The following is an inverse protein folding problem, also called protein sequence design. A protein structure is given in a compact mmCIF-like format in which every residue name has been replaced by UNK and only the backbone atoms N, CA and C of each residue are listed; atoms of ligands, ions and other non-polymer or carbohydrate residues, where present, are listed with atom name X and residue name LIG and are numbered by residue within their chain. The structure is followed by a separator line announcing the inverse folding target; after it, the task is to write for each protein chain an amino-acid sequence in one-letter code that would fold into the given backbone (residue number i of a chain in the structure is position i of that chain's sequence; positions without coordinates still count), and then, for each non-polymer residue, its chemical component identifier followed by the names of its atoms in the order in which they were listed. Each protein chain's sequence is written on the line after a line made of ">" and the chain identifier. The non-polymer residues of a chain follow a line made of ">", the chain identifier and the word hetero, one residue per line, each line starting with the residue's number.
data_IF_797410396690
#
_entry.id   IF_797410396690
#
_cell.length_a   1.000
_cell.length_b   1.000
_cell.length_c   1.000
_cell.angle_alpha   90.00
_cell.angle_beta   90.00
_cell.angle_gamma   90.00
#
_symmetry.space_group_name_H-M   'P 1'
#
loop_
_entity.id
_entity.type
_entity.pdbx_description
1 polymer ?
#
# COMPACT_ATOMS: atom_id res chain seq x y z
N UNK A 1 -70.37 -9.09 6.10
CA UNK A 1 -69.32 -7.93 6.19
C UNK A 1 -69.16 -7.47 7.67
N UNK A 2 -68.67 -7.58 8.68
CA UNK A 2 -68.86 -6.98 9.90
C UNK A 2 -68.42 -5.34 9.76
N UNK A 3 -69.01 -4.58 9.91
CA UNK A 3 -68.46 -3.06 9.87
C UNK A 3 -67.92 -2.56 10.96
N UNK A 4 -66.92 -1.67 11.29
CA UNK A 4 -66.42 -1.14 12.05
C UNK A 4 -66.64 -0.87 13.45
N UNK A 5 -68.26 -0.70 13.53
CA UNK A 5 -69.28 -0.23 14.66
C UNK A 5 -69.78 -1.34 14.67
N UNK A 6 -69.64 -2.33 14.08
CA UNK A 6 -70.24 -4.05 14.45
C UNK A 6 -69.14 -4.83 15.71
N UNK A 7 -67.70 -4.32 15.54
CA UNK A 7 -67.01 -5.26 15.70
C UNK A 7 -66.48 -4.87 17.33
N UNK A 8 -66.06 -6.51 17.84
CA UNK A 8 -66.03 -6.55 19.59
C UNK A 8 -64.82 -5.22 19.76
N UNK A 9 -64.81 -4.40 21.14
CA UNK A 9 -64.03 -3.52 21.18
C UNK A 9 -62.61 -3.71 21.26
N UNK A 10 -62.12 -4.86 21.75
CA UNK A 10 -60.43 -5.10 21.53
C UNK A 10 -60.38 -5.00 20.06
N UNK A 11 -60.76 -5.35 18.75
CA UNK A 11 -60.38 -5.25 17.69
C UNK A 11 -60.28 -3.89 16.81
N UNK A 12 -61.31 -3.04 17.76
CA UNK A 12 -61.19 -1.90 17.43
C UNK A 12 -59.69 -1.05 17.56
N UNK A 13 -59.34 -1.26 19.16
CA UNK A 13 -58.26 -0.64 19.71
C UNK A 13 -57.18 -1.33 19.62
N UNK A 14 -57.41 -2.79 19.18
CA UNK A 14 -55.91 -3.25 18.19
C UNK A 14 -55.70 -2.73 17.11
N UNK A 15 -56.69 -2.16 16.05
CA UNK A 15 -56.90 -1.38 14.38
C UNK A 15 -56.02 0.27 15.17
N UNK A 16 -56.41 0.57 16.08
CA UNK A 16 -56.50 2.03 16.23
C UNK A 16 -54.68 1.94 16.46
N UNK A 17 -54.59 0.94 17.34
CA UNK A 17 -52.92 1.14 17.84
C UNK A 17 -52.20 0.83 16.89
N UNK A 18 -52.60 -0.14 15.71
CA UNK A 18 -52.06 -0.29 14.40
C UNK A 18 -52.07 0.84 13.78
N UNK A 19 -52.97 1.60 13.37
CA UNK A 19 -52.61 2.47 12.83
C UNK A 19 -51.99 3.94 13.21
N UNK A 20 -51.84 4.17 14.87
CA UNK A 20 -50.89 4.76 15.55
C UNK A 20 -49.39 4.73 14.85
N UNK A 21 -49.37 3.64 14.98
CA UNK A 21 -47.97 2.59 14.40
C UNK A 21 -47.81 3.36 13.08
N UNK A 22 -48.50 3.11 12.14
CA UNK A 22 -48.32 3.60 10.84
C UNK A 22 -48.11 4.77 10.66
N UNK A 23 -48.68 6.34 11.42
CA UNK A 23 -48.72 7.50 11.32
C UNK A 23 -47.24 8.09 11.88
N UNK A 24 -46.30 7.10 13.13
CA UNK A 24 -45.68 7.38 13.75
C UNK A 24 -44.13 7.14 12.53
N UNK A 25 -44.73 6.04 11.44
CA UNK A 25 -43.21 5.47 10.71
C UNK A 25 -43.33 6.57 9.32
N UNK A 26 -44.64 7.10 9.04
CA UNK A 26 -44.71 7.76 8.19
C UNK A 26 -44.05 9.06 8.53
N UNK A 27 -44.20 9.47 9.69
CA UNK A 27 -43.58 10.68 10.07
C UNK A 27 -41.51 10.50 10.50
N UNK A 28 -41.61 9.50 10.56
CA UNK A 28 -40.07 8.93 11.00
C UNK A 28 -39.09 9.16 9.26
N UNK A 29 -40.27 8.75 8.06
CA UNK A 29 -39.90 8.81 6.78
C UNK A 29 -39.97 10.14 5.92
N UNK A 30 -40.92 10.88 6.54
CA UNK A 30 -40.93 11.95 5.93
C UNK A 30 -39.46 12.83 6.46
N UNK A 31 -39.23 13.02 8.16
CA UNK A 31 -38.17 13.42 8.46
C UNK A 31 -36.87 13.00 7.89
N UNK A 32 -36.55 11.59 7.46
CA UNK A 32 -35.62 11.50 6.51
C UNK A 32 -35.58 11.79 5.13
N UNK A 33 -36.69 11.74 5.00
CA UNK A 33 -36.93 12.46 3.53
C UNK A 33 -36.53 13.79 3.11
N UNK A 34 -36.75 14.79 4.22
CA UNK A 34 -36.39 16.38 4.45
C UNK A 34 -34.83 16.32 4.44
N UNK A 35 -34.60 15.65 5.79
CA UNK A 35 -32.99 15.87 5.87
C UNK A 35 -32.04 15.23 4.95
N UNK A 36 -32.29 13.98 4.26
CA UNK A 36 -31.97 14.18 2.85
C UNK A 36 -32.38 14.72 1.95
N UNK A 37 -31.61 15.04 0.84
CA UNK A 37 -31.85 15.66 -0.68
C UNK A 37 -32.94 15.20 -1.18
N UNK A 38 -33.67 14.58 -1.14
CA UNK A 38 -34.46 13.68 -1.96
C UNK A 38 -35.49 14.28 -2.52
N UNK A 39 -36.08 13.99 -3.57
CA UNK A 39 -36.77 14.39 -4.92
C UNK A 39 -38.08 14.36 -4.32
N UNK A 40 -38.40 15.83 -4.88
CA UNK A 40 -39.64 16.53 -4.34
C UNK A 40 -41.14 15.76 -4.38
N UNK A 41 -41.11 15.30 -5.16
CA UNK A 41 -42.41 13.76 -5.51
C UNK A 41 -42.62 13.03 -4.58
N UNK A 42 -41.35 11.95 -3.51
CA UNK A 42 -41.32 11.47 -2.90
C UNK A 42 -41.71 12.27 -1.37
N UNK A 43 -41.34 13.56 -1.37
CA UNK A 43 -41.75 13.82 0.21
C UNK A 43 -43.37 14.40 0.06
N UNK A 44 -44.11 15.05 -1.01
CA UNK A 44 -45.18 15.57 -1.63
C UNK A 44 -46.58 13.98 -1.49
N UNK A 45 -45.94 12.72 -2.25
CA UNK A 45 -46.41 11.66 -1.91
C UNK A 45 -46.61 11.29 -0.35
N UNK A 46 -45.74 11.48 0.50
CA UNK A 46 -45.71 10.67 1.92
C UNK A 46 -46.41 11.85 2.98
N UNK A 47 -46.08 12.72 2.74
CA UNK A 47 -47.31 14.49 3.10
C UNK A 47 -48.55 13.54 3.00
N UNK A 48 -49.20 13.73 1.86
CA UNK A 48 -50.76 12.94 0.76
C UNK A 48 -50.98 11.94 2.02
N UNK A 49 -50.01 11.18 2.14
CA UNK A 49 -50.35 9.68 2.85
C UNK A 49 -50.04 10.12 4.29
N UNK A 50 -49.71 10.58 4.86
CA UNK A 50 -49.72 11.13 6.41
C UNK A 50 -50.92 11.97 6.47
N UNK A 51 -51.33 12.48 5.77
CA UNK A 51 -52.57 13.52 5.85
C UNK A 51 -54.39 12.24 5.70
N UNK A 52 -53.55 11.82 4.65
CA UNK A 52 -55.04 10.50 4.19
C UNK A 52 -54.89 9.48 5.74
N UNK A 53 -54.29 8.70 6.08
CA UNK A 53 -53.94 8.37 7.52
C UNK A 53 -54.54 8.91 8.47
N UNK A 54 -54.12 10.14 9.18
CA UNK A 54 -54.42 11.03 9.87
C UNK A 54 -55.88 11.12 9.84
N UNK A 55 -56.71 11.89 8.95
CA UNK A 55 -58.02 11.91 8.51
C UNK A 55 -58.90 11.03 8.77
N UNK A 56 -58.35 9.49 8.67
CA UNK A 56 -59.45 8.24 8.36
C UNK A 56 -58.98 7.61 10.64
N UNK A 57 -57.55 8.40 10.72
CA UNK A 57 -57.63 8.35 12.25
C UNK A 57 -58.30 8.88 13.36
N UNK A 58 -59.29 10.12 12.79
CA UNK A 58 -59.55 11.56 13.57
C UNK A 58 -61.00 11.10 13.43
N UNK A 59 -61.41 10.37 12.33
CA UNK A 59 -62.65 10.17 12.01
C UNK A 59 -62.82 8.57 12.50
N UNK A 60 -62.11 7.88 13.08
CA UNK A 60 -62.66 6.73 14.23
C UNK A 60 -62.28 6.47 15.15
N UNK A 61 -61.65 7.93 15.33
CA UNK A 61 -61.41 8.23 17.37
C UNK A 61 -62.86 8.74 17.41
N UNK A 62 -63.23 9.67 16.97
CA UNK A 62 -64.87 10.36 17.07
C UNK A 62 -66.02 9.17 17.09
N UNK A 63 -65.76 8.12 16.43
CA UNK A 63 -66.43 6.97 16.11
C UNK A 63 -66.17 5.82 17.56
N UNK A 64 -64.91 5.71 18.48
CA UNK A 64 -64.67 5.14 19.74
C UNK A 64 -65.03 6.01 21.03
N UNK A 65 -65.01 7.27 20.52
CA UNK A 65 -65.17 7.85 22.19
C UNK A 65 -66.79 8.47 22.12
N UNK A 66 -67.50 7.78 22.74
CA UNK A 66 -68.72 7.77 22.97
C UNK A 66 -69.18 8.98 23.56
N UNK A 67 -69.83 10.27 23.51
CA UNK A 67 -69.89 10.80 24.49
C UNK A 67 -71.25 10.68 25.46
N UNK A 68 -70.66 10.66 26.56
CA UNK A 68 -71.84 10.06 27.90
C UNK A 68 -72.82 10.69 27.53
N UNK A 69 -73.37 11.80 26.99
CA UNK A 69 -74.37 12.62 27.48
C UNK A 69 -74.78 13.50 26.00
N UNK A 70 -75.17 12.99 25.16
CA UNK A 70 -75.76 13.26 23.63
C UNK A 70 -76.63 12.10 23.28
N UNK A 71 -78.66 12.23 23.77
CA UNK A 71 -79.43 11.86 23.26
C UNK A 71 -79.59 12.04 21.67
N UNK A 72 -78.86 12.37 20.81
CA UNK A 72 -78.59 12.38 19.27
C UNK A 72 -77.63 12.37 18.73
N UNK A 73 -76.53 11.27 19.28
CA UNK A 73 -75.57 11.53 18.33
C UNK A 73 -75.99 9.99 17.32
N UNK A 74 -75.66 10.73 16.07
CA UNK A 74 -75.85 10.02 14.91
C UNK A 74 -74.21 9.94 14.24
N UNK A 75 -73.34 9.57 15.20
CA UNK A 75 -72.14 9.08 14.28
C UNK A 75 -72.54 8.76 12.76
N UNK A 76 -71.32 9.03 12.18
CA UNK A 76 -70.84 8.76 10.43
C UNK A 76 -71.46 7.30 10.55
N UNK A 77 -72.04 6.95 9.98
CA UNK A 77 -73.15 5.89 9.39
C UNK A 77 -72.00 5.32 8.18
N UNK A 78 -70.69 5.70 8.50
CA UNK A 78 -69.98 4.79 6.75
C UNK A 78 -69.58 3.82 6.95
N UNK A 79 -70.14 2.75 6.16
CA UNK A 79 -70.17 1.43 6.41
C UNK A 79 -68.82 1.01 5.79
N UNK A 80 -67.44 1.10 6.58
CA UNK A 80 -66.07 0.97 6.44
C UNK A 80 -66.05 -0.39 6.69
N UNK A 81 -65.80 -1.60 5.77
CA UNK A 81 -65.58 -3.14 6.22
C UNK A 81 -63.98 -2.89 6.92
N UNK A 82 -64.10 -3.57 7.68
CA UNK A 82 -63.08 -3.50 8.87
C UNK A 82 -61.60 -4.09 7.93
N UNK A 83 -61.54 -5.30 7.15
CA UNK A 83 -60.62 -5.83 6.19
C UNK A 83 -60.42 -5.24 5.16
N UNK A 84 -61.20 -4.16 4.95
CA UNK A 84 -60.56 -3.27 3.78
C UNK A 84 -59.61 -1.86 4.21
N UNK A 85 -59.96 -1.73 5.56
CA UNK A 85 -59.35 -0.89 6.63
C UNK A 85 -57.88 -1.19 6.86
N UNK A 86 -58.33 -2.87 7.42
CA UNK A 86 -56.52 -3.19 7.81
C UNK A 86 -55.97 -3.82 6.09
N UNK A 87 -56.36 -4.18 5.14
CA UNK A 87 -55.87 -4.09 4.20
C UNK A 87 -55.09 -3.02 3.70
N UNK A 88 -55.88 -1.61 3.47
CA UNK A 88 -55.17 -0.70 3.25
C UNK A 88 -53.51 -0.02 3.95
N UNK A 89 -54.12 0.14 5.44
CA UNK A 89 -53.30 -0.12 6.42
C UNK A 89 -52.01 -0.42 6.42
N UNK A 90 -51.93 -2.03 6.26
CA UNK A 90 -51.06 -2.80 5.88
C UNK A 90 -50.18 -2.55 4.41
N UNK A 91 -50.83 -2.19 3.61
CA UNK A 91 -50.19 -2.11 2.19
C UNK A 91 -49.65 -0.54 2.27
N UNK A 92 -50.09 0.48 3.26
CA UNK A 92 -49.37 1.79 3.43
C UNK A 92 -48.20 1.36 4.12
N UNK A 93 -47.93 0.81 5.58
CA UNK A 93 -47.23 0.30 6.45
C UNK A 93 -46.06 -0.60 5.71
N UNK A 94 -46.25 -1.33 5.02
CA UNK A 94 -45.31 -2.58 4.39
C UNK A 94 -44.21 -1.24 3.03
N UNK A 95 -45.38 -0.15 2.42
CA UNK A 95 -44.69 0.47 1.53
C UNK A 95 -43.73 1.59 2.00
N UNK A 96 -44.08 2.16 3.22
CA UNK A 96 -43.38 3.12 4.09
C UNK A 96 -41.76 1.93 4.50
N UNK A 97 -42.17 0.77 5.19
CA UNK A 97 -41.14 0.39 5.50
C UNK A 97 -40.23 -0.27 4.37
N UNK A 98 -40.36 -0.57 2.98
CA UNK A 98 -39.83 -1.01 2.37
C UNK A 98 -39.09 0.76 1.80
N UNK A 99 -39.44 1.82 1.57
CA UNK A 99 -38.98 2.78 1.57
C UNK A 99 -37.82 3.36 2.37
N UNK A 100 -38.14 3.15 3.66
CA UNK A 100 -36.74 3.07 4.67
C UNK A 100 -35.96 2.42 3.95
N UNK A 101 -36.14 1.55 4.21
CA UNK A 101 -35.07 -0.01 3.49
C UNK A 101 -34.07 0.94 2.60
N UNK A 102 -34.82 1.28 1.60
CA UNK A 102 -34.41 1.45 0.36
C UNK A 102 -33.58 2.75 0.68
N UNK A 103 -33.99 3.63 0.94
CA UNK A 103 -32.90 4.63 2.08
C UNK A 103 -31.59 4.96 2.91
N UNK A 104 -32.09 3.50 3.67
CA UNK A 104 -30.87 3.30 4.41
C UNK A 104 -29.65 2.70 3.73
N UNK A 105 -30.33 1.56 2.30
CA UNK A 105 -29.26 0.91 1.15
C UNK A 105 -28.43 2.31 0.46
N UNK A 106 -29.22 3.14 0.23
CA UNK A 106 -28.53 4.26 -0.44
C UNK A 106 -28.04 5.40 -0.32
N UNK A 107 -28.16 5.23 1.20
CA UNK A 107 -27.37 6.18 2.49
C UNK A 107 -25.74 5.46 2.36
N UNK A 108 -25.91 4.37 2.50
CA UNK A 108 -24.44 3.56 2.61
C UNK A 108 -23.41 3.40 1.60
N UNK A 109 -23.89 4.22 -0.06
CA UNK A 109 -23.30 4.15 -0.96
C UNK A 109 -22.92 5.58 -1.38
N UNK A 110 -23.20 6.52 -0.62
CA UNK A 110 -22.59 8.28 -0.74
C UNK A 110 -21.06 7.97 0.43
N UNK A 111 -20.36 8.65 -0.39
CA UNK A 111 -19.41 8.72 0.25
C UNK A 111 -19.70 10.61 0.83
N UNK A 112 -19.59 10.23 1.93
CA UNK A 112 -19.71 11.62 2.68
C UNK A 112 -18.57 12.14 3.28
N UNK A 113 -18.70 13.45 3.52
CA UNK A 113 -17.38 14.54 3.62
C UNK A 113 -16.70 13.13 5.21
N UNK A 114 -16.90 13.05 5.96
CA UNK A 114 -16.52 12.32 6.97
C UNK A 114 -15.72 10.77 6.43
N UNK A 115 -16.48 10.35 5.53
CA UNK A 115 -15.78 8.99 4.93
C UNK A 115 -14.20 9.72 4.25
N UNK A 116 -14.72 10.30 3.47
CA UNK A 116 -13.35 10.78 2.95
C UNK A 116 -11.73 11.15 3.71
N UNK A 117 -12.58 11.81 4.95
CA UNK A 117 -11.69 12.22 6.51
C UNK A 117 -11.18 10.95 7.18
N UNK A 118 -12.08 9.78 7.30
CA UNK A 118 -11.81 8.91 7.86
C UNK A 118 -10.79 7.76 6.64
N UNK A 119 -11.15 7.86 6.05
CA UNK A 119 -9.96 7.46 4.83
C UNK A 119 -8.64 7.85 4.66
N UNK A 120 -8.59 9.08 4.79
CA UNK A 120 -7.46 10.25 4.92
C UNK A 120 -6.39 10.04 6.02
N UNK A 121 -7.65 10.09 7.25
CA UNK A 121 -6.94 9.77 8.80
C UNK A 121 -6.61 8.28 8.88
N UNK A 122 -6.56 7.20 7.81
CA UNK A 122 -6.07 5.31 7.95
C UNK A 122 -4.96 5.84 7.17
N UNK A 123 -4.53 6.57 6.53
CA UNK A 123 -2.95 6.47 5.42
C UNK A 123 -2.11 6.83 6.66
N UNK A 124 -1.12 6.12 6.37
CA UNK A 124 0.52 5.61 7.67
C UNK A 124 1.02 6.47 7.21
N UNK A 125 0.87 8.18 6.57
CA UNK A 125 1.73 9.06 6.10
C UNK A 125 1.00 10.37 6.90
N UNK A 126 1.68 11.00 7.36
CA UNK A 126 1.75 12.62 7.78
C UNK A 126 1.64 12.86 6.45
N UNK A 127 -0.16 13.42 6.13
CA UNK A 127 -0.60 14.87 5.03
C UNK A 127 -1.07 15.81 5.76
N UNK A 128 -0.70 16.93 5.16
CA UNK A 128 -1.45 18.26 5.77
C UNK A 128 -1.56 19.08 4.47
N UNK A 129 -2.85 19.40 4.23
CA UNK A 129 -3.44 20.64 3.16
C UNK A 129 -3.37 22.00 3.26
N UNK A 130 -2.88 22.73 2.85
CA UNK A 130 -2.61 24.35 3.71
C UNK A 130 -3.16 24.81 2.32
N UNK A 131 -4.28 26.16 2.55
CA UNK A 131 -4.30 26.87 1.54
C UNK A 131 -3.57 27.84 1.53
N UNK A 132 -3.83 28.63 0.23
CA UNK A 132 -2.18 30.02 0.22
C UNK A 132 -2.80 30.88 0.98
N UNK A 133 -3.55 31.28 2.09
CA UNK A 133 -3.36 32.00 2.90
C UNK A 133 -2.73 31.32 4.31
N UNK A 134 -2.08 29.91 4.26
CA UNK A 134 -1.20 29.29 5.01
C UNK A 134 -1.89 28.49 5.83
N UNK A 135 -3.73 28.38 5.94
CA UNK A 135 -4.43 27.70 7.39
C UNK A 135 -4.12 26.46 6.59
N UNK A 136 -4.35 25.31 7.49
CA UNK A 136 -4.74 24.33 7.48
C UNK A 136 -6.26 23.90 7.06
N UNK A 137 -6.23 23.13 6.05
CA UNK A 137 -8.09 22.81 5.40
C UNK A 137 -8.09 21.54 5.62
N UNK A 138 -6.91 20.46 5.94
CA UNK A 138 -6.95 19.01 6.31
C UNK A 138 -5.67 18.95 6.74
N UNK A 139 -5.72 17.83 7.90
CA UNK A 139 -4.87 17.44 8.61
C UNK A 139 -5.04 15.72 9.08
N UNK A 140 -4.02 14.85 8.39
CA UNK A 140 -4.62 13.53 9.17
C UNK A 140 -4.18 13.67 10.75
N UNK A 141 -4.65 12.32 11.42
CA UNK A 141 -4.32 12.09 12.40
C UNK A 141 -2.92 11.54 12.65
N UNK A 142 -2.09 11.52 11.22
CA UNK A 142 -0.91 10.86 11.65
C UNK A 142 0.39 12.08 11.81
N UNK A 143 -0.10 13.16 10.78
CA UNK A 143 0.38 14.49 10.74
C UNK A 143 0.11 15.50 11.97
N UNK A 144 -1.14 15.15 12.46
CA UNK A 144 -1.40 15.51 14.08
C UNK A 144 0.17 15.12 15.06
N UNK A 145 0.04 13.98 15.44
CA UNK A 145 0.70 12.89 16.14
C UNK A 145 2.33 13.47 15.64
N UNK A 146 2.85 13.67 14.57
CA UNK A 146 3.89 14.02 14.10
C UNK A 146 4.43 15.55 14.74
N UNK A 147 3.58 16.37 14.23
CA UNK A 147 3.65 17.87 15.11
C UNK A 147 3.52 17.78 16.37
N UNK A 148 2.74 16.55 17.14
CA UNK A 148 2.66 16.95 18.31
C UNK A 148 4.07 16.66 19.01
N UNK A 149 4.71 15.68 18.48
CA UNK A 149 6.15 14.80 18.67
C UNK A 149 6.95 15.34 18.53
N UNK A 150 7.07 16.99 17.85
CA UNK A 150 8.43 17.76 17.45
C UNK A 150 8.25 18.61 17.81
N UNK A 151 6.85 19.26 17.64
CA UNK A 151 6.24 20.80 18.74
C UNK A 151 5.50 21.15 20.01
N UNK A 152 5.08 19.79 20.43
CA UNK A 152 4.21 20.13 21.44
C UNK A 152 2.82 20.20 21.31
N UNK A 153 2.41 20.67 19.79
CA UNK A 153 1.09 20.77 19.85
C UNK A 153 0.87 20.95 17.82
N UNK A 154 -0.48 20.92 17.98
CA UNK A 154 -0.72 20.67 16.60
C UNK A 154 -0.91 21.48 15.36
N UNK A 155 -0.01 21.70 14.57
CA UNK A 155 0.12 22.77 13.64
C UNK A 155 -1.33 23.27 13.10
N UNK A 156 -1.47 24.12 13.00
CA UNK A 156 -2.66 24.72 12.05
C UNK A 156 -2.30 26.25 11.35
N UNK A 157 -0.82 26.30 10.97
CA UNK A 157 -0.67 26.98 9.92
C UNK A 157 0.35 26.51 9.33
N UNK A 158 0.76 26.49 7.57
CA UNK A 158 1.89 26.14 6.98
C UNK A 158 3.45 26.80 7.93
N UNK A 159 3.09 28.07 7.56
CA UNK A 159 4.44 29.17 8.72
C UNK A 159 4.90 28.20 9.82
N UNK A 160 3.95 27.58 11.08
CA UNK A 160 4.12 26.92 12.09
C UNK A 160 4.71 26.20 11.36
N UNK A 161 4.50 25.40 10.75
CA UNK A 161 5.52 23.97 9.87
C UNK A 161 6.53 24.70 9.72
N UNK A 162 7.23 25.40 8.73
CA UNK A 162 8.16 25.67 8.01
C UNK A 162 9.35 25.76 9.50
N UNK A 163 8.91 26.71 10.38
CA UNK A 163 9.14 27.29 11.74
C UNK A 163 9.81 26.11 12.82
N UNK A 164 9.13 24.71 12.56
CA UNK A 164 9.27 23.96 13.45
C UNK A 164 10.57 23.26 12.53
N UNK A 165 10.68 23.31 11.16
CA UNK A 165 11.43 22.14 10.44
C UNK A 165 12.57 22.93 10.74
N UNK A 166 12.51 24.25 10.50
CA UNK A 166 13.61 25.18 11.05
C UNK A 166 14.68 25.12 12.54
N UNK A 167 13.39 25.76 13.07
CA UNK A 167 13.82 25.40 14.75
C UNK A 167 14.42 24.04 14.75
N UNK A 168 14.17 22.82 14.75
CA UNK A 168 14.89 21.43 14.85
C UNK A 168 15.94 21.22 13.83
N UNK A 169 16.73 22.22 13.58
CA UNK A 169 17.91 21.38 12.50
C UNK A 169 18.38 20.24 13.09
N UNK A 170 18.64 20.20 14.61
CA UNK A 170 19.01 18.91 15.47
C UNK A 170 18.70 17.75 14.97
N UNK A 171 17.70 17.41 14.34
CA UNK A 171 17.22 16.09 13.75
C UNK A 171 16.90 15.85 12.83
N UNK A 172 17.84 16.86 11.61
CA UNK A 172 17.91 17.07 10.29
C UNK A 172 19.15 15.59 9.76
N UNK A 173 18.81 14.45 9.62
CA UNK A 173 19.79 13.37 8.90
C UNK A 173 19.90 13.83 7.54
N UNK A 174 19.14 14.13 6.55
CA UNK A 174 19.43 14.68 5.06
C UNK A 174 18.90 15.69 4.69
N UNK A 175 18.64 16.39 3.70
CA UNK A 175 18.19 17.58 3.22
C UNK A 175 16.79 17.57 3.38
N UNK A 176 16.00 16.08 3.33
CA UNK A 176 14.60 15.74 3.03
C UNK A 176 14.23 14.81 4.57
N UNK A 177 15.21 14.74 5.15
CA UNK A 177 14.73 13.26 6.12
C UNK A 177 14.93 13.72 7.56
N UNK A 178 14.08 13.48 8.49
CA UNK A 178 14.01 13.99 9.88
C UNK A 178 14.13 12.82 10.90
N UNK A 179 14.75 12.83 11.77
CA UNK A 179 15.22 11.95 12.73
C UNK A 179 14.25 12.57 14.32
N UNK A 180 12.84 11.44 14.32
CA UNK A 180 11.94 11.90 15.74
C UNK A 180 12.53 11.18 16.95
N UNK A 181 12.46 11.86 18.09
CA UNK A 181 12.97 11.18 19.09
C UNK A 181 12.64 9.86 19.43
N UNK A 182 11.55 9.24 18.98
CA UNK A 182 11.54 7.81 19.24
C UNK A 182 12.25 7.03 18.27
N UNK A 183 13.54 7.66 17.49
CA UNK A 183 14.15 6.65 16.48
C UNK A 183 13.68 6.31 15.23
N UNK A 184 12.47 7.30 15.13
CA UNK A 184 12.02 6.77 13.55
C UNK A 184 12.35 8.04 12.80
N UNK A 185 13.04 8.06 11.31
CA UNK A 185 13.10 8.51 9.73
C UNK A 185 11.99 8.67 9.43
N UNK A 186 11.69 10.17 9.19
CA UNK A 186 10.67 11.05 8.41
C UNK A 186 11.15 11.42 7.68
N UNK A 187 10.73 11.45 6.25
CA UNK A 187 10.83 12.27 4.96
C UNK A 187 9.47 13.16 5.01
N UNK A 188 10.06 14.69 4.58
CA UNK A 188 9.23 15.52 4.49
C UNK A 188 9.27 15.85 2.59
N UNK A 189 8.18 16.22 1.85
CA UNK A 189 8.08 16.73 0.90
C UNK A 189 6.64 17.38 0.62
N UNK A 190 6.99 18.72 0.35
CA UNK A 190 6.25 19.66 -0.31
C UNK A 190 5.95 19.52 -1.31
N UNK A 191 4.60 19.61 -2.04
CA UNK A 191 3.48 19.65 -3.61
C UNK A 191 2.99 20.70 -3.41
N UNK A 192 2.55 21.23 -4.41
CA UNK A 192 1.52 22.10 -5.21
C UNK A 192 0.54 21.34 -5.70
N UNK A 193 -0.76 21.02 -5.26
CA UNK A 193 -1.97 20.39 -5.71
C UNK A 193 -2.96 21.63 -6.40
N UNK A 194 -3.38 22.00 -7.58
CA UNK A 194 -4.21 22.68 -8.00
C UNK A 194 -5.41 21.91 -8.42
N UNK A 195 -6.29 22.35 -8.10
CA UNK A 195 -7.83 22.10 -8.42
C UNK A 195 -8.59 21.78 -9.72
N UNK A 196 -9.76 21.24 -10.37
CA UNK A 196 -9.92 21.92 -11.46
C UNK A 196 -10.71 23.19 -11.55
N UNK A 197 -10.98 23.89 -10.59
CA UNK A 197 -11.47 25.26 -9.93
C UNK A 197 -10.74 26.31 -10.40
N UNK A 198 -9.22 25.81 -10.33
CA UNK A 198 -7.99 26.79 -10.96
C UNK A 198 -7.49 27.08 -9.18
N UNK A 199 -8.05 26.59 -8.02
CA UNK A 199 -7.56 27.25 -6.73
C UNK A 199 -6.25 25.97 -6.34
N UNK A 200 -5.10 27.03 -5.53
CA UNK A 200 -4.15 26.16 -5.64
C UNK A 200 -3.67 25.93 -4.28
N UNK A 201 -3.27 24.56 -3.52
CA UNK A 201 -3.21 24.32 -2.65
C UNK A 201 -1.71 23.75 -2.13
N UNK A 202 -1.09 24.13 -1.15
CA UNK A 202 0.28 23.78 -0.81
C UNK A 202 -0.28 22.45 0.02
N UNK A 203 0.90 21.20 -0.06
CA UNK A 203 0.65 19.75 0.79
C UNK A 203 1.80 19.20 0.92
N UNK A 204 1.71 19.15 2.50
CA UNK A 204 3.21 18.52 3.14
C UNK A 204 2.71 17.03 3.16
N UNK A 205 4.06 16.24 3.27
CA UNK A 205 3.88 14.89 3.71
C UNK A 205 4.53 14.59 4.12
N UNK A 206 4.48 13.54 5.21
CA UNK A 206 5.40 13.10 5.83
C UNK A 206 5.42 11.62 5.94
N UNK A 207 6.67 10.96 5.08
CA UNK A 207 6.82 9.57 4.86
C UNK A 207 7.61 9.06 5.63
N UNK A 208 7.08 7.72 6.55
CA UNK A 208 7.98 6.80 7.16
C UNK A 208 8.96 6.08 6.47
N UNK A 209 10.48 6.83 6.76
CA UNK A 209 11.55 5.79 5.50
C UNK A 209 12.15 5.02 6.58
N UNK A 210 12.00 4.82 7.98
CA UNK A 210 12.87 3.89 8.68
C UNK A 210 13.23 2.97 8.68
N UNK A 211 12.75 1.87 7.66
CA UNK A 211 12.85 1.28 6.74
C UNK A 211 13.48 1.12 5.92
N UNK A 212 13.55 1.92 4.98
CA UNK A 212 14.11 2.36 3.89
C UNK A 212 15.28 2.92 4.31
N UNK A 213 15.32 3.41 5.13
CA UNK A 213 16.84 4.39 5.65
C UNK A 213 17.58 3.04 6.35
N UNK A 214 17.21 2.21 7.26
CA UNK A 214 17.72 1.09 7.57
C UNK A 214 18.21 -0.17 6.25
N UNK A 215 17.54 -0.12 5.13
CA UNK A 215 17.76 -1.31 4.11
C UNK A 215 18.76 -0.82 3.27
N UNK A 216 19.08 1.10 2.88
CA UNK A 216 20.00 1.51 2.55
C UNK A 216 21.29 1.25 3.38
N UNK A 217 21.52 1.11 4.75
CA UNK A 217 22.37 1.29 5.31
C UNK A 217 23.00 0.22 4.92
N UNK A 218 22.32 -1.41 5.28
CA UNK A 218 22.20 -2.88 5.21
C UNK A 218 23.01 -2.90 3.88
N UNK A 219 22.55 -2.22 2.81
CA UNK A 219 22.79 -2.33 1.23
C UNK A 219 24.32 -1.98 1.38
N UNK A 220 24.70 -0.63 1.90
CA UNK A 220 26.08 -0.40 1.53
C UNK A 220 27.13 -0.86 2.52
N UNK A 221 26.93 -1.45 3.34
CA UNK A 221 27.63 -2.55 3.95
C UNK A 221 27.81 -3.43 3.46
N UNK A 222 26.85 -4.20 2.89
CA UNK A 222 27.26 -5.23 2.25
C UNK A 222 28.14 -4.75 0.71
N UNK A 223 27.82 -3.89 -0.04
CA UNK A 223 28.52 -3.53 -1.13
C UNK A 223 30.08 -3.12 -0.68
N UNK A 224 30.42 -2.88 0.28
CA UNK A 224 31.56 -2.36 1.16
C UNK A 224 32.28 -3.87 0.79
N UNK A 225 31.73 -4.68 1.73
CA UNK A 225 32.11 -5.99 1.65
C UNK A 225 32.82 -6.88 0.44
N UNK A 226 31.70 -6.80 -0.55
CA UNK A 226 32.10 -7.43 -1.74
C UNK A 226 32.76 -6.51 -2.39
N UNK A 227 33.17 -5.31 -2.15
CA UNK A 227 34.16 -4.64 -3.06
C UNK A 227 35.86 -4.67 -2.25
N UNK A 228 35.98 -5.24 -0.77
CA UNK A 228 36.51 -5.73 -0.32
C UNK A 228 37.22 -7.53 -0.78
N UNK A 229 35.84 -8.46 -0.88
CA UNK A 229 36.43 -9.82 -1.63
C UNK A 229 36.73 -9.45 -2.98
N UNK A 230 36.20 -8.72 -4.22
CA UNK A 230 36.79 -8.62 -5.12
C UNK A 230 37.91 -8.50 -5.08
N UNK A 231 38.88 -7.05 -4.21
CA UNK A 231 40.38 -7.07 -4.33
C UNK A 231 41.03 -7.78 -3.76
N UNK A 232 40.53 -8.69 -2.91
CA UNK A 232 41.24 -10.43 -2.62
C UNK A 232 41.08 -11.40 -3.42
N UNK A 233 40.32 -11.76 -3.95
CA UNK A 233 40.18 -12.84 -5.11
C UNK A 233 41.00 -12.19 -6.10
N UNK A 234 41.12 -10.87 -6.74
CA UNK A 234 42.04 -10.19 -7.80
C UNK A 234 42.91 -10.45 -7.53
N UNK A 235 44.06 -10.15 -6.15
CA UNK A 235 45.37 -10.40 -5.63
C UNK A 235 45.32 -12.26 -5.54
N UNK A 236 44.46 -13.15 -5.07
CA UNK A 236 44.73 -14.41 -5.11
C UNK A 236 44.64 -14.86 -6.61
N UNK A 237 44.27 -14.47 -7.04
CA UNK A 237 44.22 -14.99 -8.72
C UNK A 237 45.55 -14.41 -9.70
N UNK A 238 46.22 -13.01 -9.19
CA UNK A 238 47.54 -12.51 -9.39
C UNK A 238 47.98 -13.43 -8.81
N UNK A 239 48.33 -13.85 -7.91
CA UNK A 239 49.70 -14.73 -7.00
C UNK A 239 49.47 -16.15 -7.24
N UNK A 240 48.43 -17.16 -7.73
CA UNK A 240 47.81 -18.12 -8.57
C UNK A 240 48.75 -18.23 -9.68
N UNK A 241 48.66 -17.43 -10.65
CA UNK A 241 49.25 -17.45 -12.04
C UNK A 241 50.32 -16.58 -11.79
N UNK A 242 51.41 -16.26 -10.63
CA UNK A 242 52.68 -16.59 -10.45
C UNK A 242 52.98 -17.27 -10.11
N UNK A 243 52.09 -18.26 -9.07
CA UNK A 243 52.69 -19.55 -9.24
C UNK A 243 52.65 -20.75 -9.86
N UNK A 244 52.03 -20.49 -10.88
CA UNK A 244 51.48 -21.46 -12.20
C UNK A 244 52.99 -21.31 -12.97
N UNK A 245 52.75 -19.97 -12.81
CA UNK A 245 54.39 -19.80 -13.96
C UNK A 245 55.76 -20.03 -13.06
N UNK A 246 55.76 -20.16 -12.27
CA UNK A 246 56.84 -20.62 -11.51
C UNK A 246 57.10 -22.12 -11.46
N UNK A 247 56.11 -22.83 -11.14
CA UNK A 247 55.93 -24.37 -11.17
C UNK A 247 56.16 -24.84 -12.96
N UNK A 248 55.66 -24.42 -13.91
CA UNK A 248 56.10 -24.01 -15.54
C UNK A 248 57.48 -24.34 -16.05
N UNK A 249 58.36 -22.99 -15.09
CA UNK A 249 59.48 -22.81 -15.14
C UNK A 249 60.42 -24.11 -14.37
N UNK A 250 59.96 -24.07 -13.61
CA UNK A 250 60.73 -25.65 -12.53
C UNK A 250 60.81 -26.81 -13.58
N UNK A 251 59.10 -26.86 -14.07
CA UNK A 251 59.22 -28.24 -14.12
C UNK A 251 60.00 -27.91 -15.64
N UNK A 252 60.28 -26.97 -16.90
CA UNK A 252 61.06 -26.70 -17.58
C UNK A 252 62.25 -27.13 -17.41
N UNK A 253 62.83 -26.27 -16.07
CA UNK A 253 64.31 -26.31 -15.78
C UNK A 253 64.54 -27.49 -15.34
N UNK A 254 63.89 -28.48 -14.98
CA UNK A 254 63.58 -30.35 -14.44
C UNK A 254 63.58 -30.89 -15.58
N UNK A 255 63.00 -30.92 -16.48
CA UNK A 255 63.18 -31.89 -18.18
C UNK A 255 64.47 -31.65 -18.85
N UNK A 256 64.59 -30.02 -18.89
CA UNK A 256 66.32 -29.55 -19.34
C UNK A 256 67.40 -29.84 -18.98
N UNK A 257 67.40 -30.42 -17.30
CA UNK A 257 68.24 -30.68 -16.69
C UNK A 257 68.45 -32.53 -16.96
N UNK A 258 67.31 -33.49 -17.12
CA UNK A 258 67.60 -34.76 -16.86
C UNK A 258 67.77 -34.95 -18.28
N UNK A 259 67.15 -33.99 -19.60
CA UNK A 259 67.22 -34.17 -21.15
C UNK A 259 69.01 -34.30 -21.42
N UNK A 260 70.13 -32.68 -20.78
CA UNK A 260 71.08 -32.72 -20.84
C UNK A 260 72.25 -33.84 -20.24
N UNK A 261 71.88 -34.13 -18.92
CA UNK A 261 72.16 -34.76 -18.23
C UNK A 261 72.07 -36.57 -18.58
N UNK A 262 71.40 -36.97 -19.32
CA UNK A 262 71.31 -38.21 -20.48
C UNK A 262 72.07 -38.06 -21.33
N UNK A 263 71.84 -36.75 -22.38
CA UNK A 263 72.65 -36.62 -23.25
C UNK A 263 74.05 -36.65 -23.24
N UNK A 264 74.63 -35.77 -22.14
CA UNK A 264 76.06 -35.92 -21.72
C UNK A 264 76.33 -36.90 -21.12
N UNK A 265 75.64 -37.71 -20.58
CA UNK A 265 76.33 -39.25 -20.24
C UNK A 265 76.23 -40.19 -21.43
N UNK A 266 75.35 -39.76 -22.27
CA UNK A 266 75.38 -40.63 -23.58
C UNK A 266 76.63 -40.09 -24.23
N UNK A 267 77.22 -39.13 -24.79
CA UNK A 267 78.05 -38.61 -25.41
C UNK A 267 79.63 -39.27 -24.69
N UNK A 268 79.40 -39.49 -22.97
CA UNK A 268 80.48 -39.58 -22.50
C UNK A 268 80.73 -41.01 -22.90
N UNK A 269 79.57 -41.60 -22.31
CA UNK A 269 80.04 -43.22 -22.96
C UNK A 269 80.03 -43.69 -24.54
N UNK A 270 79.79 -43.08 -25.17
CA UNK A 270 80.56 -42.76 -26.69
C UNK A 270 82.06 -42.79 -26.82
N UNK A 271 82.64 -41.63 -26.44
CA UNK A 271 83.74 -40.89 -26.54
C UNK A 271 84.37 -41.98 -25.63
N UNK A 272 83.93 -42.51 -24.48
CA UNK A 272 85.06 -43.72 -23.53
C UNK A 272 84.79 -44.86 -24.27
N UNK A 273 84.18 -45.18 -24.89
CA UNK A 273 84.00 -46.24 -25.37
C UNK A 273 84.36 -46.71 -27.07
N UNK A 274 85.47 -45.91 -27.61
CA UNK A 274 86.06 -46.02 -28.50
C UNK A 274 85.09 -46.42 -29.73
N UNK A 275 83.85 -46.18 -29.73
CA UNK A 275 82.97 -46.63 -30.64
C UNK A 275 83.24 -45.96 -32.29
N UNK A 276 82.41 -46.41 -33.56
CA UNK A 276 83.11 -45.90 -34.91
C UNK A 276 82.40 -44.26 -34.70
N UNK A 277 82.85 -43.73 -35.87
CA UNK A 277 82.27 -42.44 -36.29
C UNK A 277 80.88 -42.88 -36.26
N UNK A 278 80.34 -43.20 -36.73
CA UNK A 278 78.58 -43.44 -37.33
C UNK A 278 77.05 -43.57 -35.68
N UNK A 279 78.08 -44.28 -34.82
CA UNK A 279 77.51 -44.25 -33.75
C UNK A 279 77.28 -42.78 -32.47
N UNK A 280 78.14 -42.21 -33.22
CA UNK A 280 78.37 -41.14 -32.51
C UNK A 280 77.73 -40.15 -32.76
N UNK A 281 77.76 -40.10 -34.50
CA UNK A 281 76.69 -39.05 -34.57
C UNK A 281 75.53 -39.17 -34.93
N UNK A 282 75.24 -40.64 -34.67
CA UNK A 282 73.78 -40.98 -34.68
C UNK A 282 73.47 -40.36 -32.70
N UNK A 283 74.22 -40.71 -31.94
CA UNK A 283 74.10 -40.39 -30.73
C UNK A 283 73.82 -39.17 -30.57
N UNK A 284 74.47 -37.99 -31.28
CA UNK A 284 75.19 -36.25 -31.39
C UNK A 284 73.56 -35.80 -31.66
N UNK A 285 73.44 -36.91 -33.27
CA UNK A 285 71.99 -36.28 -33.82
C UNK A 285 70.40 -36.39 -33.03
N UNK A 286 70.50 -37.71 -32.29
CA UNK A 286 69.46 -37.90 -31.33
C UNK A 286 68.68 -36.43 -29.83
N UNK A 287 70.16 -36.39 -29.75
CA UNK A 287 70.62 -35.18 -28.64
C UNK A 287 69.84 -33.83 -29.14
N UNK A 288 70.72 -33.76 -30.41
CA UNK A 288 69.82 -32.33 -31.13
C UNK A 288 68.75 -32.12 -31.46
N UNK A 289 68.29 -33.33 -32.00
CA UNK A 289 66.57 -34.07 -32.44
C UNK A 289 65.85 -33.36 -30.82
N UNK A 290 66.41 -34.16 -30.01
CA UNK A 290 65.76 -33.74 -28.24
C UNK A 290 65.51 -32.22 -28.19
N UNK A 291 66.84 -31.65 -28.22
CA UNK A 291 66.93 -29.87 -28.28
C UNK A 291 65.99 -29.34 -29.11
N UNK A 292 65.63 -29.53 -30.12
CA UNK A 292 64.41 -28.75 -31.29
C UNK A 292 63.60 -29.05 -30.70
N UNK A 293 62.79 -30.30 -30.10
CA UNK A 293 61.89 -30.72 -30.33
C UNK A 293 61.35 -30.11 -28.80
N UNK A 294 62.21 -30.15 -27.92
CA UNK A 294 62.14 -28.62 -26.42
C UNK A 294 62.16 -27.31 -27.28
N UNK A 295 62.54 -26.73 -27.91
CA UNK A 295 63.31 -26.14 -28.07
C UNK A 295 61.37 -25.08 -29.29
N UNK A 296 60.96 -25.81 -29.75
CA UNK A 296 59.81 -25.75 -30.34
C UNK A 296 58.37 -25.97 -29.78
N UNK A 297 58.72 -26.41 -28.17
CA UNK A 297 57.28 -26.94 -27.63
C UNK A 297 57.66 -25.53 -26.26
N UNK A 298 58.89 -24.85 -25.79
CA UNK A 298 59.06 -23.47 -25.73
C UNK A 298 58.50 -22.02 -26.72
N UNK A 299 58.61 -22.09 -27.70
CA UNK A 299 57.84 -21.02 -28.83
C UNK A 299 56.73 -21.11 -28.85
N UNK A 300 55.65 -22.18 -28.70
CA UNK A 300 54.59 -22.47 -28.61
C UNK A 300 53.79 -22.46 -27.75
N UNK A 301 54.22 -22.64 -26.42
CA UNK A 301 53.55 -22.17 -24.66
C UNK A 301 53.78 -20.77 -25.47
N UNK A 302 54.75 -19.97 -25.54
CA UNK A 302 55.00 -18.48 -25.44
C UNK A 302 53.89 -18.13 -26.28
N UNK A 303 53.72 -18.66 -27.22
CA UNK A 303 52.79 -18.06 -28.35
C UNK A 303 51.51 -18.30 -27.88
N UNK A 304 51.21 -19.52 -27.24
CA UNK A 304 49.86 -19.96 -26.12
C UNK A 304 49.79 -18.35 -25.10
N UNK A 305 50.69 -18.23 -24.43
CA UNK A 305 50.58 -17.06 -23.26
C UNK A 305 50.28 -15.88 -23.91
N UNK A 306 50.36 -15.59 -24.96
CA UNK A 306 50.61 -13.94 -25.56
C UNK A 306 48.47 -14.22 -25.94
N UNK A 307 48.48 -15.09 -26.46
CA UNK A 307 46.70 -15.46 -26.72
C UNK A 307 45.68 -15.37 -25.29
N UNK A 308 46.19 -15.60 -24.45
CA UNK A 308 45.03 -15.15 -23.15
C UNK A 308 45.75 -14.57 -22.24
N UNK A 309 46.67 -13.50 -22.73
CA UNK A 309 46.67 -11.65 -22.13
C UNK A 309 45.46 -10.87 -22.75
N UNK A 310 44.17 -11.01 -23.76
CA UNK A 310 43.94 -10.03 -24.11
C UNK A 310 42.41 -10.62 -22.95
#
# INVERSE_FOLDING_TARGET
>A
MTLFYECDYPMRFSYMLFLMVTILMLVVLMWKLILGKHIKSGVIACAAGLMLTLGVYSVLLDDHIVPQDAINWQGHKAPLPIAGLWLITAVIFLGGAYAILLCQTRDKRKVTESSIKEAIDEIPMGLGYFRQNGVSMLINRRMAEISEIMCGKVLMTFEELSDMLEGRSDWKETEDVYRLPDGSACRYVEDELVTAAGERFRVAYFYDVTKLVRRKKELDAQNEELRIMSVQNRRLRENVGQLAKEEELLFFKTKWHDTMGEGLTAIRRTLLASLPENETDDSLRSLSDAITVIQRDNDDSDQRRVAISF
#
